data_IF_261150533342
#
_entry.id   IF_261150533342
#
_cell.length_a   1.000
_cell.length_b   1.000
_cell.length_c   1.000
_cell.angle_alpha   90.00
_cell.angle_beta   90.00
_cell.angle_gamma   90.00
#
_symmetry.space_group_name_H-M   'P 1'
#
loop_
_entity.id
_entity.type
_entity.pdbx_description
1 polymer ?
#
# COMPACT_ATOMS: atom_id res chain seq x y z
N UNK A 1 -5.68 -15.93 -81.21
CA UNK A 1 -4.85 -16.20 -79.87
C UNK A 1 -4.23 -14.90 -78.82
N UNK A 2 -4.75 -15.84 -77.78
CA UNK A 2 -4.60 -14.42 -76.35
C UNK A 2 -5.51 -13.76 -76.04
N UNK A 3 -6.26 -14.49 -74.86
CA UNK A 3 -7.31 -13.54 -74.46
C UNK A 3 -6.44 -12.85 -73.14
N UNK A 4 -7.03 -11.74 -72.77
CA UNK A 4 -7.01 -11.06 -71.23
C UNK A 4 -8.02 -10.54 -70.90
N UNK A 5 -8.35 -11.04 -69.78
CA UNK A 5 -9.51 -9.98 -68.33
C UNK A 5 -9.24 -8.74 -68.15
N UNK A 6 -10.30 -8.34 -68.01
CA UNK A 6 -9.85 -6.85 -67.19
C UNK A 6 -11.07 -7.13 -66.23
N UNK A 7 -10.62 -7.13 -64.54
CA UNK A 7 -11.02 -7.31 -63.25
C UNK A 7 -12.02 -5.83 -63.09
N UNK A 8 -13.04 -6.02 -62.90
CA UNK A 8 -14.06 -4.76 -62.24
C UNK A 8 -14.00 -4.92 -60.98
N UNK A 9 -12.74 -3.54 -60.22
CA UNK A 9 -12.89 -3.88 -59.00
C UNK A 9 -14.48 -3.18 -58.17
N UNK A 10 -15.35 -3.25 -57.45
CA UNK A 10 -16.20 -2.97 -56.98
C UNK A 10 -15.36 -2.59 -54.88
N UNK A 11 -15.43 -1.38 -54.84
CA UNK A 11 -14.99 -0.62 -53.52
C UNK A 11 -16.07 -0.45 -53.25
N UNK A 12 -16.48 -1.66 -52.22
CA UNK A 12 -17.98 -1.21 -51.15
C UNK A 12 -16.83 -0.56 -49.74
N UNK A 13 -17.45 0.76 -49.69
CA UNK A 13 -16.84 1.97 -48.66
C UNK A 13 -18.41 1.74 -47.25
N UNK A 14 -18.02 0.34 -46.11
CA UNK A 14 -18.51 0.72 -44.85
C UNK A 14 -18.02 2.20 -44.43
N UNK A 15 -18.92 3.25 -44.00
CA UNK A 15 -18.67 3.69 -42.82
C UNK A 15 -19.10 3.48 -41.49
N UNK A 16 -17.88 3.03 -40.82
CA UNK A 16 -18.24 2.97 -39.43
C UNK A 16 -17.74 4.36 -38.76
N UNK A 17 -19.15 5.07 -38.24
CA UNK A 17 -18.65 5.93 -37.17
C UNK A 17 -18.63 5.32 -35.74
N UNK A 18 -17.17 5.29 -35.07
CA UNK A 18 -17.20 5.12 -33.94
C UNK A 18 -18.27 6.50 -32.74
N UNK A 19 -19.64 6.01 -32.00
CA UNK A 19 -19.70 6.99 -31.20
C UNK A 19 -18.89 6.21 -30.29
N UNK A 20 -17.97 7.18 -29.70
CA UNK A 20 -16.99 7.88 -28.44
C UNK A 20 -17.57 7.71 -27.29
N UNK A 21 -18.07 7.03 -26.60
CA UNK A 21 -18.60 7.11 -25.26
C UNK A 21 -17.25 7.42 -24.44
N UNK A 22 -17.07 8.45 -24.15
CA UNK A 22 -15.60 9.00 -23.64
C UNK A 22 -15.62 8.34 -22.00
N UNK A 23 -14.35 7.02 -21.78
CA UNK A 23 -14.36 6.86 -20.49
C UNK A 23 -13.22 8.22 -20.37
N UNK A 24 -13.61 8.61 -18.78
CA UNK A 24 -12.80 9.40 -18.67
C UNK A 24 -11.21 8.62 -18.29
N UNK A 25 -10.28 8.49 -18.52
CA UNK A 25 -9.22 8.25 -18.24
C UNK A 25 -8.63 8.67 -16.97
N UNK A 26 -8.29 8.05 -15.96
CA UNK A 26 -7.27 8.94 -14.69
C UNK A 26 -6.41 9.43 -15.34
N UNK A 27 -6.01 11.07 -15.24
CA UNK A 27 -4.66 11.51 -15.97
C UNK A 27 -4.15 12.44 -14.95
N UNK A 28 -2.58 11.79 -14.95
CA UNK A 28 -1.40 12.02 -14.15
C UNK A 28 -0.84 13.19 -14.35
N UNK A 29 -0.73 14.46 -13.87
CA UNK A 29 0.22 15.67 -14.28
C UNK A 29 1.61 15.77 -13.28
N UNK A 30 2.69 15.23 -13.73
CA UNK A 30 3.65 15.14 -12.23
C UNK A 30 4.23 16.97 -12.44
N UNK A 31 4.09 17.27 -11.12
CA UNK A 31 4.84 18.10 -10.43
C UNK A 31 5.70 18.08 -9.34
N UNK A 32 6.66 18.03 -9.89
CA UNK A 32 7.67 17.49 -8.93
C UNK A 32 8.87 18.99 -8.69
N UNK A 33 7.90 19.77 -7.62
CA UNK A 33 8.17 20.65 -6.89
C UNK A 33 9.41 19.88 -5.96
N UNK A 34 10.46 20.51 -6.14
CA UNK A 34 11.73 20.15 -5.09
C UNK A 34 11.84 20.77 -4.02
N UNK A 35 11.73 20.50 -2.87
CA UNK A 35 11.79 21.48 -1.33
C UNK A 35 13.10 21.71 -1.04
N UNK A 36 13.84 23.20 -0.38
CA UNK A 36 15.43 22.85 -0.11
C UNK A 36 15.32 22.04 1.59
N UNK A 37 16.59 21.59 1.23
CA UNK A 37 16.51 20.54 2.82
C UNK A 37 17.12 21.60 3.55
N UNK A 38 17.20 22.11 4.57
CA UNK A 38 18.16 22.82 5.35
C UNK A 38 18.66 22.09 6.50
N UNK A 39 19.44 21.23 6.59
CA UNK A 39 20.53 20.54 8.24
C UNK A 39 21.65 21.69 8.65
N UNK A 40 21.56 21.76 9.78
CA UNK A 40 22.31 22.80 10.27
C UNK A 40 23.83 21.06 10.99
N UNK A 41 25.07 21.48 10.08
CA UNK A 41 25.75 20.66 11.12
C UNK A 41 26.38 21.71 12.02
N UNK A 42 26.52 21.27 13.55
CA UNK A 42 27.14 21.39 14.37
C UNK A 42 28.06 21.43 14.78
N UNK A 43 29.67 21.61 15.00
CA UNK A 43 30.95 21.33 14.99
C UNK A 43 30.97 20.84 17.17
N UNK A 44 32.30 19.89 16.69
CA UNK A 44 32.74 19.39 17.81
C UNK A 44 33.03 20.69 18.63
N UNK A 45 33.43 20.48 20.58
CA UNK A 45 34.10 21.58 21.39
C UNK A 45 34.08 20.25 22.35
N UNK A 46 35.82 20.25 23.08
CA UNK A 46 35.99 19.59 23.97
C UNK A 46 36.05 20.18 25.31
N UNK A 47 35.76 19.34 25.95
CA UNK A 47 35.97 19.96 27.68
C UNK A 47 35.55 18.50 28.47
N UNK A 48 36.92 17.83 29.11
CA UNK A 48 35.98 17.28 30.44
C UNK A 48 35.94 18.22 31.44
N UNK A 49 35.52 17.56 32.47
CA UNK A 49 36.09 17.00 33.65
C UNK A 49 35.30 15.88 34.41
N UNK A 50 36.05 14.75 35.16
CA UNK A 50 36.46 14.30 36.61
C UNK A 50 34.94 13.99 37.02
N UNK A 51 34.58 12.90 37.06
CA UNK A 51 33.92 11.98 38.21
C UNK A 51 33.78 12.18 39.45
N UNK A 52 31.87 11.65 39.14
CA UNK A 52 31.79 10.94 40.44
C UNK A 52 30.41 9.81 39.97
N UNK A 53 31.27 8.41 40.12
CA UNK A 53 29.94 7.52 39.85
C UNK A 53 29.39 6.71 40.72
N UNK A 54 28.22 7.17 40.31
CA UNK A 54 26.95 6.30 40.70
C UNK A 54 26.78 5.45 39.80
N UNK A 55 26.23 4.26 39.92
CA UNK A 55 26.07 3.20 39.04
C UNK A 55 24.66 3.56 38.37
N UNK A 56 24.47 4.50 37.87
CA UNK A 56 22.83 4.87 37.29
C UNK A 56 22.56 3.48 36.12
N UNK A 57 21.57 2.50 36.91
CA UNK A 57 21.26 1.15 35.75
C UNK A 57 20.66 2.38 34.42
N UNK A 58 21.23 2.26 33.58
CA UNK A 58 21.12 2.79 32.01
C UNK A 58 19.58 2.14 31.72
N UNK A 59 18.59 3.52 31.41
CA UNK A 59 17.98 3.33 30.89
C UNK A 59 17.52 2.08 29.56
N UNK A 60 16.65 1.38 29.36
CA UNK A 60 17.23 0.43 28.25
C UNK A 60 16.68 1.27 27.35
N UNK A 61 17.34 0.91 26.23
CA UNK A 61 18.00 1.70 24.73
C UNK A 61 16.63 1.99 24.20
N UNK A 62 16.28 3.27 23.88
CA UNK A 62 15.00 3.90 23.02
C UNK A 62 15.18 3.03 21.87
N UNK A 63 13.69 1.98 21.70
CA UNK A 63 13.80 1.63 20.20
C UNK A 63 14.01 2.01 18.99
N UNK A 64 13.38 3.12 19.71
CA UNK A 64 12.94 4.67 18.89
C UNK A 64 13.93 5.67 18.08
N UNK A 65 14.96 5.05 18.66
CA UNK A 65 16.09 6.07 18.95
C UNK A 65 16.68 6.67 17.40
N UNK A 66 16.52 5.24 16.25
CA UNK A 66 16.87 5.69 15.06
C UNK A 66 16.02 5.72 14.19
N UNK A 67 14.86 5.11 14.60
CA UNK A 67 13.60 5.23 14.04
C UNK A 67 13.12 6.22 13.05
N UNK A 68 13.11 6.27 11.57
CA UNK A 68 12.88 7.71 10.67
C UNK A 68 11.57 8.05 10.16
N UNK A 69 10.45 6.95 10.20
CA UNK A 69 8.91 7.21 10.02
C UNK A 69 8.46 7.00 11.42
N UNK A 70 7.46 8.08 11.47
CA UNK A 70 7.08 8.19 13.24
C UNK A 70 5.42 8.21 12.68
N UNK A 71 5.16 7.44 13.73
CA UNK A 71 3.36 7.31 13.52
C UNK A 71 3.02 8.44 15.07
N UNK A 72 1.86 9.25 14.61
CA UNK A 72 0.95 10.14 15.94
C UNK A 72 0.75 9.32 17.00
N UNK A 73 0.87 8.12 17.37
CA UNK A 73 0.63 7.31 18.59
C UNK A 73 0.70 5.84 18.27
N UNK A 74 1.08 4.86 19.19
CA UNK A 74 1.05 3.69 19.89
C UNK A 74 0.10 2.57 19.45
N UNK A 75 -0.96 3.02 19.38
CA UNK A 75 -2.30 2.28 19.62
C UNK A 75 -2.04 1.96 17.88
N UNK A 76 -2.69 0.66 17.94
CA UNK A 76 -3.65 -0.25 16.34
C UNK A 76 -3.47 0.66 15.19
N UNK A 77 -4.56 1.88 15.81
CA UNK A 77 -5.39 2.68 14.57
C UNK A 77 -4.24 3.99 14.55
N UNK A 78 -3.67 4.32 15.30
CA UNK A 78 -2.61 5.32 14.79
C UNK A 78 -1.35 4.56 14.55
N UNK A 79 -1.04 3.61 14.24
CA UNK A 79 0.11 3.08 13.61
C UNK A 79 0.34 2.99 12.04
N UNK A 80 -1.19 3.54 11.64
CA UNK A 80 -1.71 3.66 10.06
C UNK A 80 -1.69 4.87 9.75
N UNK A 81 -0.86 6.20 10.02
CA UNK A 81 -0.53 7.26 10.27
C UNK A 81 1.05 7.48 9.94
N UNK A 82 1.42 8.62 8.82
CA UNK A 82 2.54 9.47 9.42
C UNK A 82 2.31 10.46 9.80
N UNK A 83 2.92 11.23 10.95
CA UNK A 83 2.80 12.10 11.91
C UNK A 83 2.91 13.48 11.46
N UNK A 84 3.48 13.69 10.12
CA UNK A 84 3.52 14.47 9.58
C UNK A 84 2.40 15.57 8.67
N UNK A 85 1.93 14.27 8.80
CA UNK A 85 0.12 14.88 7.31
C UNK A 85 -0.83 14.19 8.83
N UNK A 86 -0.28 13.54 9.98
CA UNK A 86 -1.74 13.04 10.80
C UNK A 86 -2.32 14.37 11.06
N UNK A 87 -3.91 15.00 11.37
CA UNK A 87 -4.42 15.57 11.58
C UNK A 87 -5.58 15.01 12.50
N UNK A 88 -6.29 13.76 12.21
CA UNK A 88 -6.90 13.17 13.28
C UNK A 88 -7.56 11.87 11.88
N UNK A 89 -7.57 11.21 13.34
CA UNK A 89 -8.54 9.37 12.72
C UNK A 89 -9.81 9.65 12.03
N UNK A 90 -9.50 9.41 10.80
CA UNK A 90 -10.29 9.25 9.71
C UNK A 90 -12.01 8.43 9.56
N UNK A 91 -12.97 8.67 9.41
CA UNK A 91 -14.30 7.71 9.85
C UNK A 91 -13.92 5.99 8.52
N UNK A 92 -14.73 4.99 8.59
CA UNK A 92 -14.59 4.15 7.71
C UNK A 92 -14.88 4.80 6.33
N UNK A 93 -15.52 5.38 6.08
CA UNK A 93 -15.71 6.23 4.41
C UNK A 93 -14.67 6.58 4.26
N UNK A 94 -14.32 7.59 4.75
CA UNK A 94 -12.85 8.21 4.59
C UNK A 94 -11.80 7.79 4.57
N UNK A 95 -11.91 6.58 5.29
CA UNK A 95 -10.11 5.21 5.07
C UNK A 95 -10.46 4.57 3.80
N UNK A 96 -11.92 4.57 3.45
CA UNK A 96 -12.32 3.48 2.35
C UNK A 96 -11.57 4.10 1.08
N UNK A 97 -12.22 5.12 1.40
CA UNK A 97 -12.19 6.07 -0.01
C UNK A 97 -10.66 6.82 -0.17
N UNK A 98 -9.99 7.12 0.58
CA UNK A 98 -8.54 7.47 1.07
C UNK A 98 -7.71 5.95 0.52
N UNK A 99 -7.65 5.05 0.81
CA UNK A 99 -6.98 3.82 0.66
C UNK A 99 -7.21 3.22 -0.49
N UNK A 100 -8.38 3.27 -1.35
CA UNK A 100 -8.06 3.13 -2.81
C UNK A 100 -8.05 4.56 -3.70
N UNK A 101 -7.82 5.53 -3.65
CA UNK A 101 -7.55 6.26 -4.38
C UNK A 101 -6.04 6.28 -3.83
N UNK A 102 -5.39 6.12 -2.89
CA UNK A 102 -4.18 5.92 -2.79
C UNK A 102 -3.09 4.55 -3.50
N UNK A 103 -3.43 3.60 -3.53
CA UNK A 103 -3.28 2.86 -3.95
C UNK A 103 -3.15 2.98 -5.67
N UNK A 104 -5.10 2.87 -6.39
CA UNK A 104 -4.36 4.07 -7.56
C UNK A 104 -3.31 4.73 -8.20
N UNK A 105 -3.67 5.64 -7.16
CA UNK A 105 -2.39 6.84 -7.44
C UNK A 105 -1.25 6.16 -7.52
N UNK A 106 -0.60 5.14 -6.55
CA UNK A 106 0.45 4.42 -6.02
C UNK A 106 1.01 3.52 -7.59
N UNK A 107 0.23 2.86 -8.05
CA UNK A 107 0.29 2.26 -8.92
C UNK A 107 0.31 3.00 -10.34
N UNK A 108 -0.37 3.74 -10.58
CA UNK A 108 -0.11 4.89 -11.58
C UNK A 108 0.97 5.61 -11.50
N UNK A 109 1.58 6.11 -10.63
CA UNK A 109 2.84 6.81 -10.29
C UNK A 109 4.28 5.81 -11.02
N UNK A 110 4.16 4.82 -10.39
CA UNK A 110 4.97 3.71 -10.53
C UNK A 110 5.27 3.15 -11.85
N UNK A 111 3.89 3.08 -12.72
CA UNK A 111 3.83 2.80 -14.44
C UNK A 111 4.56 3.84 -15.06
N UNK A 112 4.37 5.50 -14.44
CA UNK A 112 4.79 6.78 -15.35
C UNK A 112 5.88 6.55 -14.92
N UNK A 113 6.43 6.17 -13.82
CA UNK A 113 8.05 6.03 -13.23
C UNK A 113 8.72 5.33 -13.76
N UNK A 114 8.41 3.96 -14.66
CA UNK A 114 8.96 3.06 -15.29
C UNK A 114 9.94 1.62 -14.23
N UNK A 115 9.45 1.83 -13.05
CA UNK A 115 9.16 0.81 -11.87
C UNK A 115 8.69 0.00 -11.76
N UNK A 116 9.28 -1.20 -11.36
CA UNK A 116 8.25 -2.56 -10.89
C UNK A 116 8.36 -2.57 -9.83
N UNK A 117 7.04 -2.35 -9.59
CA UNK A 117 6.15 -2.68 -8.01
C UNK A 117 5.27 -4.48 -7.95
N UNK A 118 4.69 -4.87 -6.75
CA UNK A 118 4.37 -5.54 -7.00
C UNK A 118 3.34 -6.08 -5.30
N UNK A 119 1.90 -6.49 -5.19
CA UNK A 119 1.21 -6.13 -3.91
C UNK A 119 1.65 -7.15 -3.34
N UNK A 120 1.84 -6.98 -1.71
CA UNK A 120 2.28 -7.49 -0.90
C UNK A 120 1.22 -8.12 0.53
N UNK A 121 1.74 -9.05 1.21
CA UNK A 121 1.33 -8.91 2.27
C UNK A 121 -0.27 -8.93 2.57
N UNK A 122 -1.02 -8.42 3.35
CA UNK A 122 -2.54 -8.12 3.51
C UNK A 122 -3.32 -7.82 2.45
N UNK A 123 -2.50 -6.69 1.70
CA UNK A 123 -3.07 -6.05 0.09
C UNK A 123 -2.80 -7.45 -0.73
N UNK A 124 -2.27 -8.12 -0.90
CA UNK A 124 -1.96 -9.50 -1.69
C UNK A 124 -3.23 -10.76 -0.89
N UNK A 125 -3.31 -10.82 -0.12
CA UNK A 125 -4.71 -11.75 0.41
C UNK A 125 -5.96 -10.85 0.00
N UNK A 126 -5.94 -9.05 -0.06
CA UNK A 126 -7.07 -8.83 -0.08
C UNK A 126 -7.38 -9.01 -1.82
N UNK A 127 -6.29 -9.05 -2.39
CA UNK A 127 -6.33 -9.09 -4.05
C UNK A 127 -6.69 -10.48 -4.35
N UNK A 128 -6.75 -11.96 -3.62
CA UNK A 128 -6.81 -13.05 -3.49
C UNK A 128 -8.59 -13.10 -3.61
N UNK A 129 -9.47 -12.58 -3.01
CA UNK A 129 -10.80 -12.77 -2.86
C UNK A 129 -11.25 -12.01 -3.74
N UNK A 130 -11.43 -10.23 -3.93
CA UNK A 130 -12.12 -10.17 -5.25
C UNK A 130 -11.09 -8.92 -6.25
N UNK A 131 -10.04 -9.19 -5.68
CA UNK A 131 -8.77 -7.57 -6.35
C UNK A 131 -9.16 -6.14 -5.78
N UNK A 132 -9.89 -6.54 -4.61
CA UNK A 132 -10.01 -4.90 -4.02
C UNK A 132 -9.37 -4.94 -2.48
N UNK A 133 -9.49 -4.10 -1.74
CA UNK A 133 -9.30 -3.32 -0.26
C UNK A 133 -10.05 -4.71 1.09
N UNK A 134 -9.66 -4.91 1.42
CA UNK A 134 -10.79 -6.00 2.75
C UNK A 134 -11.14 -4.62 3.12
N UNK A 135 -12.75 -5.09 3.86
CA UNK A 135 -13.46 -3.43 4.11
C UNK A 135 -12.76 -3.38 5.76
N UNK A 136 -12.02 -4.16 6.56
CA UNK A 136 -11.47 -3.94 7.82
C UNK A 136 -10.27 -2.83 7.53
N UNK A 137 -9.66 -3.61 6.42
CA UNK A 137 -8.13 -3.44 6.39
C UNK A 137 -7.64 -2.18 6.65
N UNK A 138 -6.53 -1.06 7.16
CA UNK A 138 -5.62 -0.31 7.32
C UNK A 138 -4.62 0.46 6.53
N UNK A 139 -4.34 -0.94 6.33
CA UNK A 139 -2.68 -0.71 5.53
C UNK A 139 -2.70 -0.94 4.35
N UNK A 140 -1.82 -0.98 3.30
CA UNK A 140 -1.18 -1.23 1.90
C UNK A 140 -0.04 -1.66 2.26
N UNK A 141 0.25 -2.97 1.28
CA UNK A 141 2.04 -3.22 1.59
C UNK A 141 2.25 -3.48 0.17
N UNK A 142 3.46 -3.08 -0.47
CA UNK A 142 3.47 -3.52 -1.89
C UNK A 142 5.63 -3.80 -1.40
N UNK A 143 5.74 -4.14 -2.66
CA UNK A 143 7.30 -5.12 -2.36
C UNK A 143 7.85 -4.41 -3.66
N UNK A 144 9.20 -4.17 -3.43
CA UNK A 144 9.64 -3.62 -4.76
C UNK A 144 11.29 -4.32 -4.57
N UNK A 145 11.79 -4.40 -6.17
CA UNK A 145 13.63 -5.45 -6.12
C UNK A 145 14.31 -4.23 -5.15
N UNK A 146 15.48 -4.65 -4.91
CA UNK A 146 16.58 -4.16 -4.26
C UNK A 146 17.20 -2.48 -5.46
N UNK A 147 16.96 -3.16 -6.87
CA UNK A 147 17.15 -1.88 -7.84
C UNK A 147 16.42 -1.12 -7.58
N UNK A 148 14.95 -1.25 -7.66
CA UNK A 148 14.42 -0.38 -7.81
C UNK A 148 13.90 0.09 -6.52
N UNK A 149 14.54 -0.18 -5.16
CA UNK A 149 14.44 0.79 -3.93
C UNK A 149 15.72 1.49 -4.45
N UNK A 150 16.97 1.29 -5.18
CA UNK A 150 18.26 2.34 -4.88
C UNK A 150 17.73 3.09 -6.19
N UNK A 151 17.04 3.06 -7.42
CA UNK A 151 16.07 4.35 -8.23
C UNK A 151 15.32 4.85 -7.77
N UNK A 152 14.36 4.73 -6.66
CA UNK A 152 13.55 5.10 -6.01
C UNK A 152 14.15 6.44 -5.05
N UNK A 153 15.18 5.85 -4.13
CA UNK A 153 16.29 6.68 -3.43
C UNK A 153 16.85 7.84 -4.43
N UNK A 154 17.75 7.00 -5.16
CA UNK A 154 18.71 8.21 -5.98
C UNK A 154 17.57 9.40 -6.71
N UNK A 155 16.52 9.38 -7.77
CA UNK A 155 15.79 9.58 -8.13
C UNK A 155 14.44 10.09 -8.23
N UNK A 156 14.23 9.55 -7.29
CA UNK A 156 12.36 10.20 -6.76
C UNK A 156 12.30 9.81 -5.22
N UNK A 157 13.30 10.10 -4.45
CA UNK A 157 13.03 10.70 -2.90
C UNK A 157 12.45 12.13 -2.66
N UNK A 158 11.95 12.36 -1.56
CA UNK A 158 10.82 13.03 -1.43
C UNK A 158 10.20 14.04 -2.37
N UNK A 159 9.72 13.28 -3.57
CA UNK A 159 8.93 14.29 -4.14
C UNK A 159 7.39 13.83 -4.46
N UNK A 160 6.55 14.78 -4.73
CA UNK A 160 5.17 14.74 -4.98
C UNK A 160 4.75 14.52 -5.67
N UNK A 161 3.16 14.12 -6.11
CA UNK A 161 2.62 13.46 -7.49
C UNK A 161 1.12 14.09 -7.13
N UNK A 162 0.68 14.48 -8.03
CA UNK A 162 -0.50 14.52 -7.68
C UNK A 162 -1.84 13.81 -8.76
N UNK A 163 -3.09 12.85 -8.31
CA UNK A 163 -3.62 12.48 -9.22
C UNK A 163 -5.05 12.95 -8.57
N UNK A 164 -5.63 12.53 -10.31
CA UNK A 164 -7.14 12.86 -10.36
C UNK A 164 -7.63 11.93 -11.13
N UNK A 165 -8.56 11.07 -10.19
CA UNK A 165 -9.99 9.77 -11.19
C UNK A 165 -11.05 10.74 -12.54
N UNK A 166 -10.79 12.11 -12.47
CA UNK A 166 -11.63 12.71 -13.68
C UNK A 166 -13.01 12.72 -13.67
N UNK A 167 -13.29 12.91 -12.05
CA UNK A 167 -14.86 13.00 -11.92
C UNK A 167 -15.12 14.18 -11.66
N UNK A 168 -14.62 14.91 -11.59
CA UNK A 168 -14.36 16.25 -11.23
C UNK A 168 -14.79 16.37 -9.65
N UNK A 169 -13.68 15.55 -8.38
CA UNK A 169 -13.53 16.24 -7.73
C UNK A 169 -12.16 16.92 -7.97
N UNK A 170 -11.80 17.20 -6.35
CA UNK A 170 -10.64 17.99 -6.17
C UNK A 170 -9.44 16.71 -6.69
N UNK A 171 -8.07 17.35 -7.01
CA UNK A 171 -6.69 16.99 -7.06
C UNK A 171 -6.48 16.03 -5.57
N UNK A 172 -6.07 14.30 -5.50
CA UNK A 172 -5.77 14.28 -4.43
C UNK A 172 -4.06 14.24 -4.61
N UNK A 173 -3.32 14.62 -3.69
CA UNK A 173 -1.81 14.57 -3.53
C UNK A 173 -0.79 13.21 -2.54
N UNK A 174 0.03 13.46 -3.38
CA UNK A 174 0.63 12.08 -2.20
C UNK A 174 2.42 12.46 -2.22
N UNK A 175 3.14 11.95 -1.44
CA UNK A 175 4.18 11.85 -1.11
C UNK A 175 5.30 11.00 -1.22
N UNK A 176 5.88 10.87 -1.91
CA UNK A 176 7.37 9.61 -2.16
C UNK A 176 8.24 9.87 -1.09
N UNK A 177 8.57 9.02 0.06
CA UNK A 177 9.33 9.24 0.63
C UNK A 177 10.25 8.26 1.25
N UNK A 178 11.79 8.03 0.76
CA UNK A 178 12.61 6.94 0.88
C UNK A 178 13.25 6.80 2.29
N UNK A 179 13.03 6.21 2.94
CA UNK A 179 13.97 6.16 4.27
C UNK A 179 15.75 6.02 4.28
N UNK A 180 16.21 6.93 4.55
CA UNK A 180 17.38 6.87 4.37
C UNK A 180 18.48 5.64 4.98
N UNK A 181 17.63 4.53 5.79
CA UNK A 181 18.01 3.58 6.09
C UNK A 181 17.78 2.59 5.49
N UNK A 182 17.47 2.73 4.01
CA UNK A 182 16.98 2.26 2.72
C UNK A 182 18.44 1.31 2.61
N UNK A 183 19.45 1.24 2.75
CA UNK A 183 20.90 0.98 1.97
C UNK A 183 21.21 -0.13 2.87
N UNK A 184 20.73 -0.13 4.44
CA UNK A 184 20.85 -1.25 5.28
C UNK A 184 19.74 -2.74 4.31
N UNK A 185 20.43 -3.84 4.29
CA UNK A 185 19.14 -4.94 3.74
C UNK A 185 19.07 -5.95 4.48
N UNK A 186 20.00 -5.92 5.77
CA UNK A 186 19.85 -6.46 6.90
C UNK A 186 18.56 -5.90 7.55
N UNK A 187 18.33 -6.69 8.58
CA UNK A 187 17.24 -5.76 10.03
C UNK A 187 17.75 -4.94 11.01
N UNK A 188 19.10 -4.40 11.10
CA UNK A 188 19.39 -3.85 12.08
C UNK A 188 19.10 -3.80 13.14
N UNK A 189 19.08 -2.54 13.99
CA UNK A 189 18.46 -2.55 14.98
C UNK A 189 16.79 -2.33 15.08
N UNK A 190 16.09 -3.12 14.18
CA UNK A 190 14.58 -3.22 14.22
C UNK A 190 14.02 -2.14 13.93
N UNK A 191 14.57 -0.92 14.25
CA UNK A 191 13.36 0.25 13.92
C UNK A 191 13.27 0.89 12.51
N UNK A 192 13.86 -0.19 11.49
CA UNK A 192 13.95 0.71 10.12
C UNK A 192 13.34 -0.30 9.28
N UNK A 193 12.38 -1.09 9.41
CA UNK A 193 11.94 -2.29 8.82
C UNK A 193 11.39 -1.87 7.61
N UNK A 194 10.90 -0.66 7.62
CA UNK A 194 10.22 -0.60 6.18
C UNK A 194 11.14 0.82 5.34
N UNK A 195 10.88 0.02 3.86
CA UNK A 195 12.24 1.02 3.01
C UNK A 195 11.52 2.54 2.76
N UNK A 196 10.70 2.41 2.27
CA UNK A 196 9.76 3.51 1.85
C UNK A 196 7.86 3.78 1.83
N UNK A 197 7.75 5.08 1.92
CA UNK A 197 6.29 4.99 1.96
C UNK A 197 5.84 5.92 0.80
N UNK A 198 4.41 5.73 0.02
CA UNK A 198 3.95 6.46 -0.51
C UNK A 198 2.61 7.37 0.38
N UNK A 199 2.53 8.53 1.00
CA UNK A 199 1.76 8.69 2.05
C UNK A 199 0.55 9.67 1.12
N UNK A 200 -0.36 9.50 1.55
CA UNK A 200 -1.46 10.92 1.70
C UNK A 200 -1.54 11.89 2.51
N UNK A 201 -1.05 13.28 1.62
CA UNK A 201 -0.51 14.78 2.29
C UNK A 201 -2.00 15.10 3.20
N UNK A 202 -2.73 14.67 2.80
CA UNK A 202 -4.58 15.24 3.64
C UNK A 202 -4.60 14.37 5.00
N UNK A 203 -4.23 13.13 5.10
CA UNK A 203 -4.76 12.78 6.56
C UNK A 203 -3.31 11.92 6.89
N UNK A 204 -1.98 11.49 6.14
CA UNK A 204 -1.36 10.45 6.35
C UNK A 204 -1.24 8.80 6.50
N UNK A 205 -2.37 8.59 6.05
CA UNK A 205 -2.37 7.35 5.55
C UNK A 205 -1.73 6.57 4.29
N UNK A 206 -0.79 6.05 4.25
CA UNK A 206 -0.24 5.60 3.23
C UNK A 206 -0.09 3.84 2.90
N UNK A 207 0.67 3.97 1.96
CA UNK A 207 1.24 2.58 0.94
C UNK A 207 2.95 2.51 2.11
N UNK A 208 2.96 1.17 2.11
CA UNK A 208 4.37 1.09 3.06
C UNK A 208 5.37 0.35 1.19
N UNK A 209 6.21 0.32 1.16
CA UNK A 209 7.18 0.15 0.43
C UNK A 209 8.64 -0.54 0.81
N UNK A 210 8.05 -2.04 0.46
CA UNK A 210 9.30 -2.79 1.45
C UNK A 210 10.35 -3.86 0.24
N UNK A 211 11.67 -3.78 0.12
CA UNK A 211 12.76 -3.98 -0.68
C UNK A 211 12.95 -5.33 -0.22
N UNK A 212 13.23 -6.16 -1.29
CA UNK A 212 13.30 -7.81 -1.26
C UNK A 212 15.00 -7.67 -1.88
N UNK A 213 15.87 -7.99 -1.52
CA UNK A 213 17.24 -8.44 -1.60
C UNK A 213 18.19 -9.78 -1.21
N UNK A 214 19.03 -10.14 -2.07
CA UNK A 214 20.23 -11.53 -1.62
C UNK A 214 20.80 -10.88 -0.64
N UNK A 215 20.14 -10.85 0.64
CA UNK A 215 21.10 -10.69 2.04
C UNK A 215 22.42 -11.33 2.29
N UNK A 216 22.49 -12.94 2.16
CA UNK A 216 23.05 -13.68 2.29
C UNK A 216 23.81 -14.39 1.02
N UNK A 217 23.78 -13.93 0.15
CA UNK A 217 23.79 -14.79 -1.42
C UNK A 217 25.08 -15.87 -1.17
N UNK A 218 26.23 -16.08 -0.29
CA UNK A 218 27.10 -17.05 -0.57
C UNK A 218 26.21 -18.48 0.98
N UNK A 219 25.48 -17.91 1.36
CA UNK A 219 24.67 -19.30 2.39
C UNK A 219 23.65 -19.62 2.21
N UNK A 220 22.95 -18.77 1.52
CA UNK A 220 21.58 -18.79 0.71
C UNK A 220 21.34 -18.26 -0.89
N UNK A 221 22.05 -19.10 -1.76
CA UNK A 221 22.07 -18.50 -2.90
C UNK A 221 20.27 -18.77 -3.64
N UNK A 222 19.66 -17.15 -3.85
CA UNK A 222 18.48 -17.38 -4.30
C UNK A 222 17.19 -17.26 -3.79
N UNK A 223 17.59 -16.81 -2.52
CA UNK A 223 16.51 -16.28 -1.35
C UNK A 223 17.08 -14.65 -1.38
N UNK A 224 15.81 -14.23 -1.56
CA UNK A 224 15.58 -12.77 -1.48
C UNK A 224 14.22 -12.55 -0.09
N UNK A 225 14.82 -11.43 0.59
CA UNK A 225 14.30 -10.93 1.75
C UNK A 225 14.23 -9.30 2.05
N UNK A 226 13.24 -9.22 2.82
CA UNK A 226 12.97 -8.31 2.87
C UNK A 226 13.15 -7.89 4.87
N UNK A 227 13.26 -6.81 5.61
CA UNK A 227 14.10 -6.84 6.72
C UNK A 227 13.41 -7.04 7.79
N UNK A 228 11.73 -7.41 7.61
CA UNK A 228 11.11 -8.19 8.61
C UNK A 228 11.23 -9.58 8.73
N UNK A 229 12.18 -10.14 8.05
CA UNK A 229 12.60 -11.76 7.71
C UNK A 229 11.71 -12.53 6.62
N UNK A 230 10.68 -11.83 6.43
CA UNK A 230 10.07 -12.41 4.99
C UNK A 230 10.38 -12.68 4.19
N UNK A 231 10.95 -14.09 3.79
CA UNK A 231 11.89 -15.21 2.88
C UNK A 231 11.19 -15.39 1.53
N UNK A 232 11.79 -15.27 0.42
CA UNK A 232 11.09 -15.94 -0.85
C UNK A 232 12.45 -16.46 -1.63
N UNK A 233 12.20 -17.85 -2.09
CA UNK A 233 12.96 -18.37 -3.34
C UNK A 233 12.48 -17.26 -4.90
N UNK A 234 13.30 -16.65 -5.77
CA UNK A 234 13.33 -15.79 -6.50
C UNK A 234 12.04 -15.95 -7.27
N UNK A 235 11.87 -17.56 -7.65
CA UNK A 235 11.16 -18.39 -8.81
C UNK A 235 9.64 -18.14 -8.08
N UNK A 236 9.51 -18.00 -6.81
CA UNK A 236 8.44 -17.72 -5.96
C UNK A 236 7.61 -16.25 -6.34
N UNK A 237 8.45 -15.42 -6.82
CA UNK A 237 8.29 -14.04 -7.03
C UNK A 237 8.18 -14.09 -8.06
N UNK A 238 9.23 -14.51 -9.24
CA UNK A 238 9.40 -14.27 -10.58
C UNK A 238 8.85 -15.09 -11.40
N UNK A 239 8.44 -14.39 -12.79
CA UNK A 239 8.17 -13.82 -13.47
C UNK A 239 6.69 -12.78 -12.30
N UNK A 240 6.67 -12.13 -12.33
CA UNK A 240 5.93 -11.14 -11.81
C UNK A 240 4.10 -11.69 -12.77
N UNK A 241 3.00 -12.12 -11.80
CA UNK A 241 1.60 -11.92 -13.06
C UNK A 241 0.96 -10.40 -13.19
N UNK A 242 0.46 -10.14 -14.17
CA UNK A 242 -0.32 -9.02 -14.58
C UNK A 242 -1.72 -9.18 -14.00
N UNK A 243 -2.30 -8.43 -13.13
CA UNK A 243 -3.50 -8.61 -12.92
C UNK A 243 -4.23 -6.78 -12.84
N UNK A 244 -5.53 -6.85 -11.83
CA UNK A 244 -5.74 -5.32 -11.48
C UNK A 244 -6.22 -5.75 -10.10
N UNK A 245 -6.30 -4.68 -9.48
CA UNK A 245 -6.17 -4.70 -7.81
C UNK A 245 -6.89 -2.78 -8.13
N UNK A 246 -8.14 -2.91 -7.44
CA UNK A 246 -9.19 -1.36 -7.26
C UNK A 246 -9.45 -1.06 -8.72
N UNK A 247 -9.61 -1.62 -9.40
CA UNK A 247 -9.61 -1.24 -11.01
C UNK A 247 -8.38 -0.87 -11.84
N UNK A 248 -7.14 -0.72 -11.26
CA UNK A 248 -6.02 -0.44 -11.89
C UNK A 248 -5.29 -1.83 -12.10
N UNK A 249 -4.06 -1.53 -13.30
CA UNK A 249 -3.29 -2.15 -13.78
C UNK A 249 -2.48 -2.72 -12.14
N UNK A 250 -2.10 -3.77 -12.14
CA UNK A 250 -1.20 -4.43 -10.84
C UNK A 250 -0.84 -5.65 -11.45
N UNK A 251 0.28 -5.96 -10.41
CA UNK A 251 1.16 -7.23 -10.27
C UNK A 251 0.95 -7.77 -9.03
N UNK A 252 1.63 -9.10 -8.64
CA UNK A 252 1.24 -9.99 -8.12
C UNK A 252 2.55 -11.09 -8.16
N UNK A 253 3.05 -11.48 -6.98
CA UNK A 253 4.26 -12.87 -7.47
C UNK A 253 3.74 -14.12 -8.07
N UNK A 254 4.53 -14.93 -8.52
CA UNK A 254 4.29 -15.98 -9.33
C UNK A 254 3.38 -16.81 -8.80
N UNK A 255 3.91 -17.55 -7.37
CA UNK A 255 3.93 -18.23 -6.55
C UNK A 255 2.72 -17.64 -4.99
N UNK A 256 1.66 -16.62 -5.55
CA UNK A 256 0.86 -16.40 -4.35
C UNK A 256 0.54 -16.72 -3.49
N UNK A 257 -0.24 -18.59 -3.96
CA UNK A 257 -0.82 -19.22 -3.05
C UNK A 257 0.10 -20.05 -1.73
N UNK A 258 1.10 -20.49 -2.28
CA UNK A 258 2.11 -20.74 -1.37
C UNK A 258 2.51 -19.40 -0.38
N UNK A 259 2.48 -18.21 -0.57
CA UNK A 259 3.19 -17.18 0.11
C UNK A 259 2.20 -16.54 0.96
N UNK A 260 0.73 -16.68 0.93
CA UNK A 260 -0.31 -16.20 1.23
C UNK A 260 -0.41 -17.49 2.50
N UNK A 261 -0.66 -19.03 2.08
CA UNK A 261 -0.33 -19.89 3.18
C UNK A 261 0.06 -19.97 3.84
N UNK A 262 1.32 -19.54 3.60
CA UNK A 262 2.99 -19.48 4.99
C UNK A 262 2.49 -18.29 5.84
N UNK A 263 2.19 -17.27 5.14
CA UNK A 263 1.78 -15.98 5.98
C UNK A 263 0.05 -15.72 6.80
N UNK A 264 -0.70 -16.32 6.22
CA UNK A 264 -1.97 -16.31 7.00
C UNK A 264 -2.50 -17.41 7.00
N UNK A 265 -1.97 -18.82 6.66
CA UNK A 265 -2.38 -20.24 6.54
C UNK A 265 -3.46 -20.60 5.99
N UNK A 266 -3.80 -21.41 5.13
CA UNK A 266 -4.91 -21.96 4.40
C UNK A 266 -6.10 -21.27 4.45
N UNK A 267 -6.25 -21.25 6.02
CA UNK A 267 -7.47 -20.66 6.61
C UNK A 267 -8.01 -19.45 5.95
N UNK A 268 -7.38 -18.46 6.01
CA UNK A 268 -7.54 -17.33 5.42
C UNK A 268 -7.95 -17.33 3.98
N UNK A 269 -7.70 -18.25 3.42
CA UNK A 269 -7.83 -18.05 1.44
C UNK A 269 -9.32 -18.84 1.85
N UNK A 270 -9.79 -19.01 2.65
CA UNK A 270 -11.35 -19.97 2.50
C UNK A 270 -12.32 -19.76 3.18
N UNK A 271 -11.76 -18.43 4.86
CA UNK A 271 -12.84 -18.36 5.99
C UNK A 271 -13.53 -17.71 5.24
N UNK A 272 -15.40 -17.59 5.32
CA UNK A 272 -16.08 -16.92 4.86
C UNK A 272 -16.52 -15.84 5.79
N UNK A 273 -16.13 -15.79 6.88
CA UNK A 273 -16.43 -14.81 7.79
C UNK A 273 -15.64 -14.11 8.49
N UNK A 274 -15.36 -13.22 8.78
CA UNK A 274 -13.74 -12.43 9.71
C UNK A 274 -14.42 -11.07 10.17
N UNK A 275 -13.78 -10.44 10.59
CA UNK A 275 -14.08 -9.21 11.25
C UNK A 275 -15.39 -8.44 11.09
N UNK A 276 -16.49 -9.20 11.14
CA UNK A 276 -17.82 -8.68 11.39
C UNK A 276 -18.10 -8.46 9.88
N UNK A 277 -17.44 -9.29 9.19
CA UNK A 277 -18.30 -9.14 7.85
C UNK A 277 -18.34 -10.87 7.08
N UNK A 278 -19.09 -11.03 6.39
CA UNK A 278 -19.19 -12.40 5.35
C UNK A 278 -19.19 -12.24 4.01
N UNK A 279 -18.48 -12.86 3.51
CA UNK A 279 -18.08 -13.23 1.80
C UNK A 279 -19.55 -13.42 1.47
N UNK A 280 -20.19 -13.10 0.43
CA UNK A 280 -21.10 -13.43 -0.65
C UNK A 280 -20.59 -13.97 -1.97
N UNK A 281 -20.95 -15.26 -1.75
CA UNK A 281 -20.19 -15.64 -3.22
C UNK A 281 -20.87 -15.52 -4.29
N UNK A 282 -22.08 -15.00 -4.44
CA UNK A 282 -22.82 -14.45 -5.59
C UNK A 282 -22.37 -13.00 -6.01
N UNK A 283 -22.12 -12.11 -5.38
CA UNK A 283 -21.55 -10.70 -5.37
C UNK A 283 -19.97 -10.85 -5.10
N UNK A 284 -19.26 -11.88 -5.22
CA UNK A 284 -18.26 -11.53 -4.68
C UNK A 284 -17.48 -10.81 -3.79
N UNK A 285 -18.05 -9.75 -2.94
CA UNK A 285 -18.12 -8.99 -1.79
C UNK A 285 -17.63 -9.67 -0.69
N UNK A 286 -16.85 -8.83 0.53
CA UNK A 286 -17.26 -8.83 1.73
C UNK A 286 -18.38 -7.62 2.15
N UNK A 287 -19.44 -8.57 2.90
CA UNK A 287 -20.32 -7.39 2.96
C UNK A 287 -20.46 -7.37 4.97
N UNK A 288 -20.61 -6.48 5.48
CA UNK A 288 -20.53 -6.45 6.90
C UNK A 288 -22.07 -7.00 7.03
N UNK A 289 -21.72 -7.56 8.50
CA UNK A 289 -22.96 -8.43 8.97
C UNK A 289 -23.89 -7.96 9.46
N UNK A 290 -25.75 -6.67 9.11
CA UNK A 290 -25.92 -6.57 10.27
C UNK A 290 -25.82 -6.39 11.63
N UNK A 291 -25.55 -5.57 12.54
CA UNK A 291 -26.01 -5.72 13.89
C UNK A 291 -27.64 -5.72 14.48
N UNK A 292 -27.93 -6.42 15.25
CA UNK A 292 -29.64 -6.60 15.36
C UNK A 292 -30.42 -5.15 15.48
N UNK A 293 -29.54 -4.03 16.07
CA UNK A 293 -30.21 -2.99 16.00
C UNK A 293 -30.38 -2.20 14.61
N UNK A 294 -29.68 -2.23 13.44
CA UNK A 294 -30.09 -2.30 11.94
C UNK A 294 -31.10 -2.66 11.58
N UNK A 295 -31.46 -3.85 11.66
CA UNK A 295 -32.73 -4.77 11.36
C UNK A 295 -33.58 -4.41 11.98
N UNK A 296 -34.16 -3.82 13.09
CA UNK A 296 -34.92 -3.61 14.01
C UNK A 296 -35.24 -1.88 13.36
N UNK A 297 -34.51 -1.06 12.71
CA UNK A 297 -34.59 0.33 11.75
C UNK A 297 -34.86 0.15 10.51
N UNK A 298 -35.15 -0.70 9.42
CA UNK A 298 -35.84 -0.80 8.65
C UNK A 298 -37.49 -1.68 8.89
N UNK A 299 -37.61 -2.58 9.66
CA UNK A 299 -39.12 -3.00 10.23
C UNK A 299 -39.75 -2.15 10.99
N UNK A 300 -38.93 -1.55 12.18
CA UNK A 300 -39.31 -0.45 12.95
C UNK A 300 -39.96 0.91 13.09
N UNK A 301 -40.60 1.09 11.76
CA UNK A 301 -41.94 2.16 11.91
C UNK A 301 -42.76 1.93 13.10
N UNK A 302 -42.30 2.06 14.17
CA UNK A 302 -43.51 1.95 15.40
C UNK A 302 -42.94 1.44 16.73
N UNK A 303 -42.12 1.57 17.65
CA UNK A 303 -43.36 1.54 18.95
C UNK A 303 -41.74 2.13 19.82
N UNK A 304 -41.94 2.62 20.72
CA UNK A 304 -41.10 2.80 21.95
C UNK A 304 -40.37 1.79 22.65
N UNK A 305 -39.00 1.59 23.23
CA UNK A 305 -38.28 1.90 24.20
C UNK A 305 -38.07 0.95 25.18
N UNK A 306 -37.11 0.34 25.53
CA UNK A 306 -36.85 -0.04 26.68
C UNK A 306 -34.74 -0.06 26.63
N UNK A 307 -34.19 0.49 27.89
CA UNK A 307 -32.39 0.38 27.88
C UNK A 307 -32.24 -0.55 28.79
N UNK A 308 -31.11 -1.65 27.95
CA UNK A 308 -30.36 -2.28 29.14
C UNK A 308 -28.60 -1.60 29.10
N UNK A 309 -28.01 -2.08 30.15
CA UNK A 309 -26.57 -1.58 30.09
C UNK A 309 -25.76 -3.04 30.48
N UNK A 310 -24.85 -3.05 29.50
CA UNK A 310 -23.56 -3.85 29.82
C UNK A 310 -22.35 -3.55 29.02
N UNK A 311 -20.99 -2.76 29.94
CA UNK A 311 -20.49 -3.20 30.44
C UNK A 311 -19.67 -4.64 29.54
N UNK A 312 -18.29 -4.10 29.50
CA UNK A 312 -16.66 -4.64 29.20
C UNK A 312 -16.13 -5.58 28.19
N UNK A 313 -15.37 -4.85 27.94
CA UNK A 313 -13.62 -5.23 27.43
C UNK A 313 -13.17 -6.82 26.66
N UNK A 314 -12.33 -6.20 25.93
CA UNK A 314 -10.94 -7.11 25.65
C UNK A 314 -11.54 -7.89 24.55
N UNK A 315 -10.84 -7.85 23.11
CA UNK A 315 -9.50 -8.62 22.61
C UNK A 315 -9.43 -8.31 21.29
#
# INVERSE_FOLDING_TARGET
MFSSNWLLVVLVTFLVTPLSRGQLTPSFSPSATLSPSSSPSALLDAGEPSASASASATAPPNPDRNKYFHEPGGDDLLHHYDARFFQRIVTDEERKDTLRHLIRAYFLTFEYLGLETWIAHGTLLAWYWNGKILPWDWDLDTQVTDQGLKLLAKHYNQTYYDYEEGDGQSKRRYYLDVNPWAWQRDRGDGANIIDARFISVDNGLFVDITGLSEVYPDTEPGIIMCKNNHRYRLRDIFPLRHTYFEGVKAKVPFSYVPILTEEYSDAALVRTEFQEHRWDANSREWLKIPKDQDVVKEEGGSKRGVSMKDDGAYA
#
